data_IF_777911789580
#
_entry.id   IF_777911789580
#
_cell.length_a   1.000
_cell.length_b   1.000
_cell.length_c   1.000
_cell.angle_alpha   90.00
_cell.angle_beta   90.00
_cell.angle_gamma   90.00
#
_symmetry.space_group_name_H-M   'P 1'
#
loop_
_entity.id
_entity.type
_entity.pdbx_description
1 polymer ?
#
# COMPACT_ATOMS: atom_id res chain seq x y z
N UNK A 1 38.34 -2.89 11.10
CA UNK A 1 37.71 -4.11 10.30
C UNK A 1 36.53 -5.13 10.84
N UNK A 2 34.99 -5.29 10.59
CA UNK A 2 34.53 -5.82 11.35
C UNK A 2 33.48 -5.72 10.52
N UNK A 3 33.26 -6.58 9.21
CA UNK A 3 32.32 -6.94 8.37
C UNK A 3 31.21 -7.71 8.79
N UNK A 4 30.15 -7.03 8.91
CA UNK A 4 28.61 -7.70 9.74
C UNK A 4 28.19 -7.94 8.17
N UNK A 5 28.41 -9.10 7.84
CA UNK A 5 27.38 -10.20 7.13
C UNK A 5 26.12 -9.50 7.25
N UNK A 6 25.31 -9.46 6.50
CA UNK A 6 23.81 -9.09 6.70
C UNK A 6 23.06 -11.26 7.02
N UNK A 7 22.61 -11.10 8.00
CA UNK A 7 22.25 -12.53 8.39
C UNK A 7 20.86 -11.79 7.29
N UNK A 8 20.73 -13.70 6.17
CA UNK A 8 19.75 -13.51 5.31
C UNK A 8 18.77 -13.76 6.20
N UNK A 9 17.41 -13.10 6.38
CA UNK A 9 16.84 -13.59 7.26
C UNK A 9 16.03 -14.89 6.57
N UNK A 10 16.51 -16.55 7.30
CA UNK A 10 15.71 -17.66 6.76
C UNK A 10 14.77 -17.36 6.92
N UNK A 11 13.61 -17.88 5.72
CA UNK A 11 12.36 -18.18 5.94
C UNK A 11 11.62 -18.86 7.29
N UNK A 12 11.24 -17.80 8.20
CA UNK A 12 10.60 -18.43 8.62
C UNK A 12 9.43 -19.10 8.57
N UNK A 13 9.60 -20.15 8.83
CA UNK A 13 8.80 -21.54 8.49
C UNK A 13 7.50 -21.26 9.54
N UNK A 14 7.01 -21.08 8.11
CA UNK A 14 5.30 -20.29 8.49
C UNK A 14 4.39 -21.75 8.78
N UNK A 15 4.46 -22.46 10.06
CA UNK A 15 3.80 -23.79 10.46
C UNK A 15 2.33 -23.66 10.24
N UNK A 16 1.71 -24.61 9.84
CA UNK A 16 0.03 -24.22 10.11
C UNK A 16 -0.73 -22.94 9.34
N UNK A 17 0.19 -22.41 8.00
CA UNK A 17 -0.27 -21.43 7.47
C UNK A 17 -0.74 -22.20 5.91
N UNK A 18 -1.03 -23.45 5.75
CA UNK A 18 -1.08 -23.61 4.08
C UNK A 18 -2.41 -23.52 3.61
N UNK A 19 -3.78 -22.88 4.95
CA UNK A 19 -4.69 -22.36 4.24
C UNK A 19 -5.06 -21.16 3.64
N UNK A 20 -4.08 -20.30 5.00
CA UNK A 20 -3.97 -18.89 4.32
C UNK A 20 -3.10 -18.65 3.26
N UNK A 21 -1.59 -19.13 3.45
CA UNK A 21 -1.41 -19.14 1.50
C UNK A 21 -1.84 -19.47 0.58
N UNK A 22 -2.67 -20.68 0.37
CA UNK A 22 -3.56 -20.97 -0.24
C UNK A 22 -4.31 -20.33 -0.96
N UNK A 23 -5.32 -19.25 0.14
CA UNK A 23 -6.53 -18.33 -0.55
C UNK A 23 -5.72 -17.17 -0.73
N UNK A 24 -4.33 -16.56 -0.53
CA UNK A 24 -3.63 -15.56 -0.60
C UNK A 24 -2.51 -16.09 -2.23
N UNK A 25 -2.67 -17.41 -2.34
CA UNK A 25 -2.12 -17.73 -4.30
C UNK A 25 -3.08 -17.79 -5.02
N UNK A 26 -3.85 -17.99 -4.41
CA UNK A 26 -5.39 -18.24 -5.62
C UNK A 26 -5.98 -16.29 -6.30
N UNK A 27 -5.83 -15.64 -5.01
CA UNK A 27 -6.22 -14.12 -4.90
C UNK A 27 -5.31 -13.39 -5.88
N UNK A 28 -4.24 -13.72 -6.18
CA UNK A 28 -3.02 -13.21 -6.82
C UNK A 28 -2.81 -13.97 -7.97
N UNK A 29 -3.34 -15.28 -8.40
CA UNK A 29 -3.15 -15.82 -9.65
C UNK A 29 -4.91 -15.22 -10.22
N UNK A 30 -5.57 -14.91 -9.74
CA UNK A 30 -6.87 -14.59 -10.04
C UNK A 30 -6.54 -12.95 -10.79
N UNK A 31 -6.14 -12.41 -10.03
CA UNK A 31 -5.70 -10.88 -10.40
C UNK A 31 -4.93 -10.93 -11.54
N UNK A 32 -3.98 -11.75 -11.43
CA UNK A 32 -2.78 -11.77 -12.25
C UNK A 32 -3.25 -12.52 -14.19
N UNK A 33 -4.63 -13.42 -13.89
CA UNK A 33 -5.21 -14.04 -15.01
C UNK A 33 -6.18 -12.68 -15.26
N UNK A 34 -6.79 -11.44 -14.89
CA UNK A 34 -7.48 -10.80 -15.63
C UNK A 34 -7.11 -9.32 -15.40
N UNK A 35 -6.83 -8.70 -15.98
CA UNK A 35 -6.65 -7.20 -16.26
C UNK A 35 -7.75 -6.03 -15.45
N UNK A 36 -9.00 -7.27 -15.83
CA UNK A 36 -9.98 -6.41 -15.96
C UNK A 36 -10.67 -6.78 -14.04
N UNK A 37 -9.89 -7.54 -13.31
CA UNK A 37 -10.27 -8.20 -12.40
C UNK A 37 -10.45 -6.77 -11.60
N UNK A 38 -11.89 -6.11 -10.69
CA UNK A 38 -11.88 -5.63 -9.85
C UNK A 38 -10.73 -5.29 -8.32
N UNK A 39 -9.80 -6.66 -8.21
CA UNK A 39 -9.00 -6.60 -7.45
C UNK A 39 -9.79 -7.38 -5.90
N UNK A 40 -9.47 -7.87 -5.61
CA UNK A 40 -9.60 -8.13 -3.80
C UNK A 40 -8.78 -7.49 -2.97
N UNK A 41 -9.43 -7.30 -1.37
CA UNK A 41 -9.23 -7.10 -0.48
C UNK A 41 -9.08 -8.33 0.91
N UNK A 42 -8.05 -8.96 1.35
CA UNK A 42 -7.56 -9.51 2.20
C UNK A 42 -7.44 -9.02 3.33
N UNK A 43 -8.13 -9.59 4.89
CA UNK A 43 -7.63 -8.78 6.00
C UNK A 43 -7.37 -9.98 6.78
N UNK A 44 -5.98 -10.18 7.11
CA UNK A 44 -5.23 -10.77 8.29
C UNK A 44 -5.92 -10.50 9.57
N UNK A 45 -6.57 -11.34 10.22
CA UNK A 45 -6.39 -11.15 11.79
C UNK A 45 -5.79 -11.84 12.77
N UNK A 46 -5.39 -11.85 13.58
CA UNK A 46 -5.06 -12.94 14.59
C UNK A 46 -4.42 -11.36 16.06
N UNK A 47 -4.48 -12.26 17.18
CA UNK A 47 -3.61 -11.53 18.56
C UNK A 47 -2.32 -11.40 18.30
N UNK A 48 -1.42 -10.58 18.73
CA UNK A 48 -0.55 -9.96 18.89
C UNK A 48 0.78 -11.04 18.99
N UNK A 49 1.71 -11.27 18.16
CA UNK A 49 3.02 -12.60 18.44
C UNK A 49 2.47 -13.71 17.78
N UNK A 50 1.37 -13.91 16.80
CA UNK A 50 0.82 -14.78 15.87
C UNK A 50 1.49 -14.91 14.36
N UNK A 51 1.95 -13.89 14.37
CA UNK A 51 2.79 -14.37 13.22
C UNK A 51 2.52 -13.13 11.49
N UNK A 52 1.72 -12.64 12.22
CA UNK A 52 0.79 -11.74 11.16
C UNK A 52 2.00 -10.78 9.84
N UNK A 53 2.75 -10.37 10.87
CA UNK A 53 3.72 -9.67 9.80
C UNK A 53 4.85 -10.85 8.89
N UNK A 54 4.93 -12.11 9.65
CA UNK A 54 5.94 -12.98 8.37
C UNK A 54 4.98 -13.55 7.84
N UNK A 55 3.17 -13.56 7.85
CA UNK A 55 2.30 -13.79 7.11
C UNK A 55 2.43 -12.97 5.96
N UNK A 56 2.89 -11.56 6.40
CA UNK A 56 2.71 -10.47 5.26
C UNK A 56 4.07 -10.89 4.11
N UNK A 57 5.18 -10.88 5.04
CA UNK A 57 6.60 -11.18 4.56
C UNK A 57 6.61 -12.14 3.63
N UNK A 58 5.75 -13.38 3.44
CA UNK A 58 5.18 -14.54 2.94
C UNK A 58 4.55 -13.96 1.95
N UNK A 59 3.61 -13.36 2.29
CA UNK A 59 2.63 -12.89 0.66
C UNK A 59 3.17 -11.78 -0.36
N UNK A 60 4.42 -11.03 -0.03
CA UNK A 60 5.03 -10.16 -0.27
C UNK A 60 5.83 -11.35 -1.62
N UNK A 61 6.81 -12.36 -0.67
CA UNK A 61 7.74 -12.78 -1.40
C UNK A 61 7.08 -14.01 -2.65
N UNK A 62 5.23 -14.48 -2.19
CA UNK A 62 4.31 -15.39 -3.69
C UNK A 62 3.96 -14.01 -4.56
N UNK A 63 3.80 -12.61 -4.37
CA UNK A 63 3.45 -11.90 -5.22
C UNK A 63 4.44 -11.42 -6.12
N UNK A 64 6.07 -11.23 -5.34
CA UNK A 64 6.97 -11.07 -6.21
C UNK A 64 7.36 -12.11 -6.95
N UNK A 65 6.92 -13.04 -6.89
CA UNK A 65 7.57 -14.62 -8.01
C UNK A 65 6.30 -14.62 -8.61
N UNK A 66 5.27 -13.79 -8.85
CA UNK A 66 4.30 -14.03 -9.51
C UNK A 66 4.65 -12.54 -10.76
N UNK A 67 5.62 -11.88 -10.73
CA UNK A 67 5.97 -10.62 -11.07
C UNK A 67 4.53 -9.73 -10.95
N UNK A 68 4.40 -9.76 -9.78
CA UNK A 68 3.48 -8.21 -9.25
C UNK A 68 4.39 -7.28 -8.47
N UNK A 69 3.45 -6.02 -9.48
CA UNK A 69 4.10 -5.01 -8.32
C UNK A 69 3.74 -5.06 -7.09
N UNK A 70 4.90 -5.25 -5.95
CA UNK A 70 4.78 -5.26 -4.27
C UNK A 70 4.86 -3.64 -4.18
N UNK A 71 3.53 -3.25 -3.07
CA UNK A 71 3.95 -1.39 -2.53
C UNK A 71 3.68 -2.18 -1.37
N UNK A 72 4.67 -1.38 -0.38
CA UNK A 72 4.37 -1.32 1.34
C UNK A 72 3.96 -0.86 2.22
N UNK A 73 2.86 -0.71 2.95
CA UNK A 73 3.55 0.41 4.33
C UNK A 73 2.99 -0.21 5.46
N UNK A 74 3.50 0.63 6.42
CA UNK A 74 3.26 0.24 7.91
C UNK A 74 2.72 1.34 8.56
N UNK A 75 1.12 1.37 9.29
CA UNK A 75 0.48 1.54 10.36
C UNK A 75 1.85 1.76 11.65
N UNK A 76 1.74 3.28 12.07
CA UNK A 76 3.09 3.47 13.07
C UNK A 76 1.97 3.90 13.93
N UNK A 77 2.28 3.57 15.86
CA UNK A 77 1.54 4.09 16.68
C UNK A 77 1.57 5.49 17.18
N UNK A 78 2.80 6.29 16.97
CA UNK A 78 3.24 7.48 16.98
C UNK A 78 2.39 8.01 15.57
N UNK A 79 2.18 7.81 14.81
CA UNK A 79 1.75 8.56 13.32
C UNK A 79 0.32 8.41 13.13
N UNK A 80 -0.62 7.87 14.34
CA UNK A 80 -2.00 8.11 14.45
C UNK A 80 -2.38 9.72 13.86
N UNK A 81 -1.73 10.64 14.35
CA UNK A 81 -2.28 11.65 14.11
C UNK A 81 -1.80 12.69 12.96
N UNK A 82 -1.26 11.50 12.20
CA UNK A 82 -0.54 12.73 10.55
C UNK A 82 -1.68 11.57 9.63
N UNK A 83 -2.82 12.52 9.23
CA UNK A 83 -3.82 12.20 8.24
C UNK A 83 -3.03 11.40 6.74
N UNK A 84 -3.79 10.31 6.20
CA UNK A 84 -2.86 9.58 5.43
C UNK A 84 -1.58 9.27 5.29
N UNK A 85 -0.95 8.89 6.71
CA UNK A 85 0.40 8.87 6.54
C UNK A 85 0.57 7.27 6.18
N UNK A 86 -0.56 6.48 6.03
CA UNK A 86 -0.50 5.46 5.20
C UNK A 86 -0.52 5.29 4.20
N UNK A 87 -1.47 5.76 3.42
CA UNK A 87 -1.62 6.08 1.95
C UNK A 87 -0.11 7.01 1.24
N UNK A 88 0.37 7.43 1.97
CA UNK A 88 1.51 8.78 1.55
C UNK A 88 3.06 7.51 1.48
N UNK A 89 3.19 6.36 2.26
CA UNK A 89 3.84 5.35 1.90
C UNK A 89 4.08 4.41 1.07
N UNK A 90 3.04 4.77 0.71
CA UNK A 90 2.00 3.99 -0.95
C UNK A 90 2.70 4.74 -2.49
N UNK A 91 1.97 5.75 -1.96
CA UNK A 91 1.96 7.09 -3.21
C UNK A 91 3.43 7.71 -3.40
N UNK A 92 3.78 8.09 -2.47
CA UNK A 92 5.00 9.15 -2.32
C UNK A 92 5.64 8.59 -3.38
N UNK A 93 6.72 7.32 -2.79
CA UNK A 93 7.79 6.71 -3.40
C UNK A 93 7.62 6.82 -5.22
N UNK A 94 6.55 6.24 -5.84
CA UNK A 94 6.56 6.40 -6.99
C UNK A 94 5.83 7.65 -7.68
N UNK A 95 5.77 8.80 -6.78
CA UNK A 95 5.56 9.95 -7.39
C UNK A 95 6.68 10.93 -7.48
N UNK A 96 7.63 10.68 -5.90
CA UNK A 96 8.50 11.37 -6.29
C UNK A 96 9.87 11.12 -7.23
N UNK A 97 9.80 9.81 -7.37
CA UNK A 97 10.42 9.51 -8.66
C UNK A 97 9.85 9.85 -10.24
N UNK A 98 9.23 10.58 -10.39
CA UNK A 98 8.72 11.36 -11.60
C UNK A 98 8.95 12.63 -11.67
N UNK A 99 8.94 13.24 -12.76
CA UNK A 99 9.50 15.11 -12.97
C UNK A 99 8.13 15.64 -12.11
N UNK A 100 8.27 16.85 -11.84
CA UNK A 100 7.16 17.65 -11.37
C UNK A 100 5.70 17.43 -12.34
N UNK A 101 6.20 18.01 -13.48
CA UNK A 101 5.04 17.52 -14.75
C UNK A 101 4.25 16.45 -14.44
N UNK A 102 5.01 15.17 -14.77
CA UNK A 102 4.42 14.27 -14.77
C UNK A 102 4.00 13.52 -13.53
N UNK A 103 4.32 13.95 -12.30
CA UNK A 103 3.28 13.98 -10.72
C UNK A 103 2.08 14.65 -11.34
N UNK A 104 2.20 15.57 -11.92
CA UNK A 104 0.81 16.73 -11.90
C UNK A 104 -0.40 16.15 -12.80
N UNK A 105 0.51 15.76 -14.05
CA UNK A 105 -0.25 15.13 -15.09
C UNK A 105 -0.94 13.40 -14.57
N UNK A 106 -0.32 12.87 -13.34
CA UNK A 106 -0.89 11.31 -12.67
C UNK A 106 -1.74 11.84 -11.97
N UNK A 107 -1.93 13.07 -11.21
CA UNK A 107 -2.71 13.37 -10.08
C UNK A 107 -4.03 14.07 -10.82
N UNK A 108 -3.49 14.71 -12.09
CA UNK A 108 -4.65 15.33 -12.91
C UNK A 108 -5.57 16.47 -12.16
N UNK A 109 -6.72 16.67 -12.29
CA UNK A 109 -7.36 17.55 -11.55
C UNK A 109 -7.45 17.81 -9.84
N UNK A 110 -7.12 16.17 -9.38
CA UNK A 110 -6.72 15.68 -7.65
C UNK A 110 -5.63 16.52 -7.26
N UNK A 111 -4.08 17.23 -7.71
CA UNK A 111 -2.92 17.46 -8.00
C UNK A 111 -2.83 18.48 -7.19
N UNK A 112 -3.59 19.79 -6.97
CA UNK A 112 -4.03 20.68 -6.09
C UNK A 112 -4.56 20.11 -4.78
N UNK A 113 -5.41 19.36 -4.73
CA UNK A 113 -6.24 18.62 -3.62
C UNK A 113 -4.86 17.63 -2.59
N UNK A 114 -5.48 16.79 -3.52
CA UNK A 114 -4.22 15.34 -3.11
C UNK A 114 -3.05 15.25 -2.92
N UNK A 115 -2.16 16.40 -3.23
CA UNK A 115 -0.48 16.30 -3.65
C UNK A 115 -0.17 17.20 -2.64
N UNK A 116 -0.90 18.17 -1.73
CA UNK A 116 -0.57 18.32 -0.45
C UNK A 116 -0.53 17.60 0.77
N UNK A 117 -1.56 16.34 0.67
CA UNK A 117 -1.82 15.48 1.42
C UNK A 117 -0.60 14.53 1.72
N UNK A 118 0.02 13.98 0.25
CA UNK A 118 0.57 13.46 -0.32
C UNK A 118 2.31 13.93 0.18
N UNK A 119 2.41 15.42 0.02
CA UNK A 119 3.79 15.93 0.66
C UNK A 119 4.54 16.22 -0.41
N UNK A 120 4.04 16.46 -1.51
CA UNK A 120 4.78 16.40 -3.15
C UNK A 120 4.55 17.86 -3.89
N UNK A 121 3.30 18.55 -3.20
CA UNK A 121 3.20 20.27 -3.12
C UNK A 121 3.21 20.57 -2.04
N UNK A 122 3.07 22.50 -1.46
CA UNK A 122 3.03 22.71 -0.56
C UNK A 122 0.82 23.23 -0.51
N UNK A 123 0.54 22.98 0.23
CA UNK A 123 -1.03 23.50 0.89
C UNK A 123 -1.43 24.90 -0.06
N UNK A 124 -2.08 25.03 -0.57
CA UNK A 124 -2.99 26.13 -1.37
C UNK A 124 -3.60 26.99 0.08
N UNK A 125 -3.87 28.25 -0.52
CA UNK A 125 -4.69 29.01 0.36
C UNK A 125 -6.03 28.40 0.81
N UNK A 126 -6.88 27.57 -0.10
CA UNK A 126 -8.21 26.66 0.07
C UNK A 126 -7.64 25.35 0.83
N UNK A 127 -8.30 25.46 2.08
CA UNK A 127 -8.97 24.22 2.48
C UNK A 127 -9.29 23.20 1.85
N UNK A 128 -9.07 22.57 2.02
CA UNK A 128 -9.26 21.44 0.98
C UNK A 128 -10.08 20.33 1.41
N UNK A 129 -11.31 19.60 0.85
CA UNK A 129 -12.25 18.83 1.59
C UNK A 129 -12.06 17.52 1.70
N UNK A 130 -11.99 17.39 3.05
CA UNK A 130 -11.25 15.76 2.77
C UNK A 130 -11.53 14.96 2.22
N UNK A 131 -13.12 15.09 1.75
CA UNK A 131 -13.83 13.81 1.04
C UNK A 131 -13.01 13.56 -0.38
N UNK A 132 -13.22 15.35 -0.88
CA UNK A 132 -12.00 15.18 -2.21
C UNK A 132 -10.74 14.85 -2.48
N UNK A 133 -9.83 15.33 -0.60
CA UNK A 133 -8.83 14.24 -1.03
C UNK A 133 -8.61 12.95 -1.18
N UNK A 134 -9.67 12.24 0.01
CA UNK A 134 -10.01 11.00 -0.49
C UNK A 134 -10.51 10.56 -1.53
N UNK A 135 -11.17 10.81 -2.23
CA UNK A 135 -11.18 10.50 -3.73
C UNK A 135 -10.18 10.75 -5.06
N UNK A 136 -9.62 11.84 -4.46
CA UNK A 136 -8.50 12.10 -5.20
C UNK A 136 -7.62 11.27 -5.25
N UNK A 137 -6.84 10.40 -3.77
CA UNK A 137 -6.36 9.45 -3.43
C UNK A 137 -6.70 7.98 -3.99
N UNK A 138 -7.77 7.71 -3.74
CA UNK A 138 -8.27 6.57 -4.29
C UNK A 138 -8.17 6.76 -5.83
N UNK A 139 -8.65 7.99 -6.34
CA UNK A 139 -8.11 8.18 -7.77
C UNK A 139 -6.77 7.70 -8.32
N UNK A 140 -5.69 8.44 -7.43
CA UNK A 140 -4.02 7.88 -7.55
C UNK A 140 -3.97 6.08 -7.23
N UNK A 141 -4.35 6.03 -6.72
CA UNK A 141 -4.05 4.41 -6.42
C UNK A 141 -4.80 3.60 -7.54
N UNK A 142 -6.25 3.85 -8.13
CA UNK A 142 -6.85 3.37 -9.12
C UNK A 142 -5.70 3.81 -10.46
N UNK A 143 -5.20 4.89 -10.73
CA UNK A 143 -4.55 4.84 -11.70
C UNK A 143 -2.95 3.81 -12.06
N UNK A 144 -2.51 3.57 -10.39
CA UNK A 144 -1.22 3.00 -10.08
C UNK A 144 -1.64 1.74 -10.23
N UNK A 145 -2.96 1.07 -10.26
CA UNK A 145 -3.38 -0.01 -10.37
C UNK A 145 -2.98 -0.89 -12.09
N UNK A 146 -3.93 0.27 -12.73
CA UNK A 146 -3.41 0.20 -14.22
C UNK A 146 -2.35 0.02 -14.30
N UNK A 147 -1.69 1.12 -13.98
CA UNK A 147 -0.19 1.10 -14.67
C UNK A 147 0.45 0.44 -14.37
N UNK A 148 0.93 -0.16 -13.37
CA UNK A 148 1.79 -1.05 -12.71
C UNK A 148 1.04 -2.66 -12.46
N UNK A 149 -0.08 -2.83 -13.18
CA UNK A 149 -0.61 -4.25 -12.81
C UNK A 149 0.38 -5.52 -13.26
N UNK A 150 0.22 -6.45 -12.45
CA UNK A 150 -0.57 -6.57 -11.37
C UNK A 150 -0.01 -6.40 -10.37
N UNK A 151 -0.64 -5.11 -9.13
CA UNK A 151 0.05 -4.71 -8.59
C UNK A 151 -0.85 -5.18 -7.08
N UNK A 152 0.03 -5.48 -5.96
CA UNK A 152 -0.46 -6.16 -4.81
C UNK A 152 -0.15 -4.80 -3.99
N UNK A 153 -0.92 -4.56 -2.76
CA UNK A 153 -0.43 -3.26 -1.73
C UNK A 153 -0.60 -4.26 -0.35
N UNK A 154 0.84 -4.18 0.34
CA UNK A 154 0.89 -4.87 2.15
C UNK A 154 0.58 -3.82 2.73
N UNK A 155 -0.32 -3.80 3.77
CA UNK A 155 -0.24 -2.81 4.64
C UNK A 155 -0.49 -3.61 5.92
N UNK A 156 1.21 -3.68 7.08
CA UNK A 156 1.19 -4.16 7.94
C UNK A 156 0.51 -3.25 8.89
N UNK A 157 0.35 -3.56 10.34
CA UNK A 157 -0.53 -2.49 11.23
C UNK A 157 -1.41 -1.88 11.35
N UNK A 158 -2.26 -1.99 10.13
CA UNK A 158 -3.30 -1.57 9.67
C UNK A 158 -4.02 -0.59 11.06
N UNK A 159 -4.33 -1.15 12.45
CA UNK A 159 -4.74 -0.64 13.18
C UNK A 159 -3.89 -0.04 13.48
N UNK A 160 -3.09 0.85 13.63
CA UNK A 160 -2.10 1.81 13.82
C UNK A 160 -2.20 2.81 13.04
N UNK A 161 -3.23 2.68 11.75
CA UNK A 161 -3.33 3.48 10.92
C UNK A 161 -4.29 4.79 11.49
N UNK A 162 -3.87 5.94 10.72
CA UNK A 162 -4.85 7.26 11.06
C UNK A 162 -6.30 7.04 10.64
N UNK A 163 -7.08 7.96 11.17
CA UNK A 163 -8.82 7.61 10.47
C UNK A 163 -9.14 7.84 9.10
N UNK A 164 -8.28 8.80 8.68
CA UNK A 164 -8.27 9.12 7.29
C UNK A 164 -8.07 7.89 6.06
N UNK A 165 -6.69 7.43 6.49
CA UNK A 165 -6.54 6.36 5.67
C UNK A 165 -7.36 4.91 6.09
N UNK A 166 -8.12 4.74 7.04
CA UNK A 166 -9.15 3.86 7.52
C UNK A 166 -10.82 4.17 6.46
N UNK A 167 -10.81 5.36 6.52
CA UNK A 167 -11.87 5.97 5.49
C UNK A 167 -11.61 5.46 4.04
N UNK A 168 -10.33 5.79 3.90
CA UNK A 168 -10.18 5.33 2.31
C UNK A 168 -9.85 4.16 1.99
N UNK A 169 -9.15 3.14 2.72
CA UNK A 169 -9.25 1.53 2.74
C UNK A 169 -10.98 1.61 2.71
N UNK A 170 -12.14 2.04 2.91
CA UNK A 170 -13.19 1.50 3.02
C UNK A 170 -13.75 2.07 1.58
N UNK A 171 -13.23 2.81 0.96
CA UNK A 171 -14.02 3.79 -0.49
C UNK A 171 -13.67 2.41 -1.09
N UNK A 172 -12.64 1.72 -1.54
CA UNK A 172 -12.81 0.74 -2.28
C UNK A 172 -13.77 -0.31 -2.78
#
# INVERSE_FOLDING_TARGET
MTEVRPREAASASLWERDEEITAVEQAIDTLCADRSSSGSLLVVRGEAGLGKTALLAEIRRVAERRNCTVWSARGGETLRSVPFNVVRQLLQPALVSLMPEEAREYLGDWYDIAGPALGITEPGERQADPQGVCDGLVAGVRRLARRDWPLVLLIDDAHWADQETLRWLAAF
#
